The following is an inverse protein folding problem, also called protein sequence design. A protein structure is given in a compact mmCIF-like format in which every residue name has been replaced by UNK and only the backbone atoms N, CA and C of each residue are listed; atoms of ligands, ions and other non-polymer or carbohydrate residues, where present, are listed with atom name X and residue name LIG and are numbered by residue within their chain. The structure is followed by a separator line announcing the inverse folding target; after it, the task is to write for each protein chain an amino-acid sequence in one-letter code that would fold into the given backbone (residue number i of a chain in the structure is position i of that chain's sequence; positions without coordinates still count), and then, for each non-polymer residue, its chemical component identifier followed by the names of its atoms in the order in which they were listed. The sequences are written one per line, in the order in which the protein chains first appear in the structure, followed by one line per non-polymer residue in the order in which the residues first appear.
data_IF_628056814834
#
_entry.id   IF_628056814834
#
_cell.length_a   1.000
_cell.length_b   1.000
_cell.length_c   1.000
_cell.angle_alpha   90.00
_cell.angle_beta   90.00
_cell.angle_gamma   90.00
#
_symmetry.space_group_name_H-M   'P 1'
#
loop_
_entity.id
_entity.type
_entity.pdbx_description
1 polymer ?
#
# COMPACT_ATOMS: atom_id res chain seq x y z
N UNK A 1 -23.63 14.79 13.68
CA UNK A 1 -22.99 15.23 12.49
C UNK A 1 -23.42 14.94 11.74
N UNK A 2 -23.80 16.37 10.79
CA UNK A 2 -24.75 15.95 9.24
C UNK A 2 -23.88 16.24 8.19
N UNK A 3 -23.74 14.56 7.51
CA UNK A 3 -23.19 14.23 6.48
C UNK A 3 -24.34 15.05 5.31
N UNK A 4 -23.59 14.84 4.24
CA UNK A 4 -23.99 15.63 3.11
C UNK A 4 -24.59 13.94 2.11
N UNK A 5 -24.42 12.87 2.88
CA UNK A 5 -24.95 11.60 1.34
C UNK A 5 -25.97 10.51 3.06
N UNK A 6 -26.50 9.83 2.60
CA UNK A 6 -27.48 9.18 3.72
C UNK A 6 -26.47 7.74 3.78
N UNK A 7 -25.44 7.29 2.64
CA UNK A 7 -24.37 6.47 3.04
C UNK A 7 -23.49 6.80 2.69
N UNK A 8 -22.47 6.63 3.85
CA UNK A 8 -21.00 6.87 3.79
C UNK A 8 -20.54 6.66 2.60
N UNK A 9 -19.77 7.76 2.32
CA UNK A 9 -19.10 7.72 0.94
C UNK A 9 -17.93 6.46 0.73
N UNK A 10 -17.19 6.20 0.12
CA UNK A 10 -15.98 5.43 -0.35
C UNK A 10 -14.74 6.78 -1.05
N UNK A 11 -13.85 7.07 0.46
CA UNK A 11 -12.77 8.07 -0.12
C UNK A 11 -11.59 7.04 -0.32
N UNK A 12 -11.26 7.16 -1.55
CA UNK A 12 -9.90 6.32 -2.06
C UNK A 12 -8.83 6.72 -2.43
N UNK A 13 -7.93 6.11 -1.83
CA UNK A 13 -6.55 7.16 -2.83
C UNK A 13 -5.23 5.63 -2.65
N UNK A 14 -4.60 5.95 -4.11
CA UNK A 14 -3.47 5.27 -4.01
C UNK A 14 -2.17 5.73 -3.41
N UNK A 15 -2.47 5.03 -2.42
CA UNK A 15 -1.25 5.35 -0.99
C UNK A 15 -0.32 4.25 -0.89
N UNK A 16 0.43 3.79 -2.34
CA UNK A 16 1.14 3.01 -2.16
C UNK A 16 2.67 2.68 -0.95
N UNK A 17 3.14 3.86 -1.34
CA UNK A 17 4.41 4.42 -0.64
C UNK A 17 5.90 4.47 -2.15
N UNK A 18 6.60 4.74 -1.77
CA UNK A 18 8.11 5.39 -2.87
C UNK A 18 7.51 6.29 -3.88
N UNK A 19 7.14 5.63 -5.23
CA UNK A 19 6.92 7.18 -5.98
C UNK A 19 5.22 7.14 -6.33
N UNK A 20 4.64 5.90 -5.99
CA UNK A 20 3.23 5.43 -5.56
C UNK A 20 2.61 6.22 -4.67
N UNK A 21 2.88 7.67 -3.99
CA UNK A 21 2.79 8.14 -3.34
C UNK A 21 1.70 9.26 -3.15
N UNK A 22 0.62 9.82 -2.44
CA UNK A 22 -0.50 11.03 -2.99
C UNK A 22 0.15 12.19 -1.60
N UNK A 23 0.10 11.52 -0.12
CA UNK A 23 0.21 12.18 0.83
C UNK A 23 1.76 12.30 1.44
N UNK A 24 2.51 13.21 0.58
CA UNK A 24 4.14 13.45 0.42
C UNK A 24 4.60 14.21 1.59
N UNK A 25 5.93 14.35 1.81
CA UNK A 25 6.68 14.98 2.83
C UNK A 25 6.68 16.24 2.35
N UNK A 26 6.72 17.06 1.47
CA UNK A 26 6.63 18.28 0.70
C UNK A 26 4.97 18.71 0.97
N UNK A 27 4.09 18.11 1.59
CA UNK A 27 2.77 18.63 1.61
C UNK A 27 2.76 18.34 3.33
N UNK A 28 3.34 17.93 4.22
CA UNK A 28 3.67 18.16 5.39
C UNK A 28 3.55 16.42 6.00
N UNK A 29 3.14 15.46 5.36
CA UNK A 29 2.57 13.93 5.55
C UNK A 29 4.45 13.43 5.83
N UNK A 30 3.79 12.60 6.77
CA UNK A 30 5.03 11.11 7.06
C UNK A 30 5.33 10.70 5.76
N UNK A 31 7.17 10.16 5.53
CA UNK A 31 7.56 9.55 4.71
C UNK A 31 7.48 8.04 4.92
N UNK A 32 7.44 7.83 3.47
CA UNK A 32 6.89 6.55 3.32
C UNK A 32 7.39 5.36 2.69
N UNK A 33 8.09 4.35 2.71
CA UNK A 33 9.09 3.26 2.04
C UNK A 33 8.29 2.67 0.47
N UNK A 34 9.32 2.54 -0.26
CA UNK A 34 8.60 2.08 -1.50
C UNK A 34 8.41 0.79 -0.94
N UNK A 35 7.50 -0.19 -2.16
CA UNK A 35 7.27 -1.36 -1.56
C UNK A 35 8.05 -2.48 -2.16
N UNK A 36 9.44 -1.86 -2.80
CA UNK A 36 10.48 -2.74 -2.97
C UNK A 36 11.28 -2.50 -2.03
N UNK A 37 11.68 -1.43 -1.79
CA UNK A 37 12.69 -1.23 -0.16
C UNK A 37 12.20 -2.06 0.86
N UNK A 38 10.53 -2.13 1.38
CA UNK A 38 10.64 -3.17 2.43
C UNK A 38 10.27 -4.66 1.67
N UNK A 39 10.16 -5.02 0.54
CA UNK A 39 11.20 -6.30 0.17
C UNK A 39 12.79 -6.46 -0.08
N UNK A 40 13.34 -5.73 0.20
CA UNK A 40 14.80 -5.55 0.48
C UNK A 40 15.19 -5.73 1.90
N UNK A 41 14.17 -5.16 2.71
CA UNK A 41 14.18 -5.29 4.08
C UNK A 41 14.13 -6.66 4.11
N UNK A 42 12.84 -7.04 4.22
CA UNK A 42 12.10 -8.62 3.89
C UNK A 42 12.27 -8.73 5.79
N UNK A 43 11.40 -7.80 6.55
CA UNK A 43 11.48 -7.39 7.66
C UNK A 43 10.13 -7.30 8.53
N UNK A 44 9.17 -8.32 8.93
CA UNK A 44 7.78 -7.83 9.08
C UNK A 44 7.26 -6.90 9.89
N UNK A 45 8.49 -6.77 11.11
CA UNK A 45 8.39 -5.58 12.13
C UNK A 45 8.29 -4.21 11.35
N UNK A 46 9.24 -3.88 10.84
CA UNK A 46 9.02 -2.94 9.43
C UNK A 46 8.32 -2.64 8.19
N UNK A 47 7.41 -3.95 7.77
CA UNK A 47 6.02 -3.99 7.18
C UNK A 47 4.98 -3.56 7.74
N UNK A 48 4.71 -4.42 9.06
CA UNK A 48 3.64 -3.92 10.31
C UNK A 48 3.67 -2.11 10.60
N UNK A 49 4.83 -1.85 11.11
CA UNK A 49 4.67 -0.42 11.45
C UNK A 49 4.58 0.58 10.26
N UNK A 50 5.26 0.18 9.17
CA UNK A 50 4.67 1.09 8.09
C UNK A 50 3.26 1.22 7.81
N UNK A 51 2.88 -0.01 7.09
CA UNK A 51 1.16 -0.35 6.97
C UNK A 51 0.65 0.54 7.95
N UNK A 52 1.14 0.29 9.23
CA UNK A 52 0.30 0.88 10.22
C UNK A 52 0.21 2.32 10.17
N UNK A 53 1.13 2.84 10.18
CA UNK A 53 1.80 4.27 10.15
C UNK A 53 1.02 5.24 8.28
N UNK A 54 0.85 4.55 7.66
CA UNK A 54 0.09 4.65 6.35
C UNK A 54 -1.24 4.35 6.74
N UNK A 55 -1.52 3.85 7.31
CA UNK A 55 -3.45 3.56 7.89
C UNK A 55 -4.11 4.63 8.85
N UNK A 56 -3.12 4.89 9.30
CA UNK A 56 -3.23 5.77 10.35
C UNK A 56 -2.88 7.09 9.72
N UNK A 57 -2.50 7.67 8.85
CA UNK A 57 -2.12 8.83 7.80
C UNK A 57 -3.14 8.51 7.11
N UNK A 58 -4.06 7.95 6.57
CA UNK A 58 -5.32 7.61 6.01
C UNK A 58 -6.21 7.98 6.56
N UNK A 59 -6.53 7.49 7.81
CA UNK A 59 -7.97 7.12 8.49
C UNK A 59 -7.87 8.29 8.82
N UNK A 60 -6.85 9.40 9.19
CA UNK A 60 -7.12 10.87 10.04
C UNK A 60 -7.65 11.60 8.85
N UNK A 61 -7.10 11.38 7.83
CA UNK A 61 -7.28 12.32 6.81
C UNK A 61 -8.98 12.79 6.16
N UNK A 62 -9.41 11.34 6.49
CA UNK A 62 -10.36 10.85 6.21
C UNK A 62 -10.64 10.29 4.38
N UNK A 63 -9.74 9.28 4.12
CA UNK A 63 -9.33 8.33 3.44
C UNK A 63 -9.47 6.65 4.36
N UNK A 64 -11.15 6.10 3.63
CA UNK A 64 -11.21 5.07 3.69
C UNK A 64 -10.97 3.39 3.14
N UNK A 65 -10.14 3.71 1.79
CA UNK A 65 -10.00 2.88 1.29
C UNK A 65 -8.58 3.47 0.34
N UNK A 66 -8.16 2.53 0.56
CA UNK A 66 -6.41 2.58 -0.06
C UNK A 66 -6.24 1.36 -1.21
N UNK A 67 -5.86 1.91 -2.40
CA UNK A 67 -5.55 0.68 -3.50
C UNK A 67 -4.15 0.19 -3.27
N UNK A 68 -3.50 -0.01 -2.34
CA UNK A 68 -2.70 -0.98 -1.95
C UNK A 68 -3.53 -1.97 -0.82
N UNK A 69 -2.15 -3.69 -0.79
CA UNK A 69 -1.03 -3.44 -1.37
C UNK A 69 -1.10 -3.92 -2.81
N UNK A 70 0.29 -3.41 -3.26
CA UNK A 70 0.93 -4.41 -4.75
C UNK A 70 1.70 -5.69 -4.32
N UNK A 71 0.78 -6.85 -5.08
CA UNK A 71 0.72 -7.94 -5.10
C UNK A 71 1.08 -8.85 -6.47
N UNK A 72 2.00 -7.98 -7.29
CA UNK A 72 2.33 -8.31 -8.39
C UNK A 72 3.84 -8.26 -8.07
N UNK A 73 4.17 -9.78 -8.55
CA UNK A 73 5.69 -10.10 -8.51
C UNK A 73 6.61 -10.11 -9.28
N UNK A 74 8.01 -9.35 -8.92
CA UNK A 74 9.03 -8.44 -9.50
C UNK A 74 9.32 -9.88 -11.12
N UNK A 75 8.95 -10.59 -11.21
CA UNK A 75 9.68 -11.43 -12.65
C UNK A 75 10.39 -10.83 -13.43
N UNK A 76 9.93 -9.92 -14.23
CA UNK A 76 10.43 -8.88 -15.20
C UNK A 76 10.88 -7.64 -14.58
N UNK A 77 12.26 -7.14 -14.25
CA UNK A 77 12.77 -6.36 -13.67
C UNK A 77 12.90 -5.00 -14.84
N UNK A 78 12.31 -5.59 -16.03
CA UNK A 78 11.79 -4.05 -16.92
C UNK A 78 10.62 -3.89 -16.90
N UNK A 79 9.47 -4.40 -16.19
CA UNK A 79 8.00 -4.10 -16.02
C UNK A 79 8.17 -2.91 -15.69
N UNK A 80 7.19 -2.07 -16.37
CA UNK A 80 6.90 -0.53 -15.67
C UNK A 80 6.41 -0.91 -14.49
N UNK A 81 5.90 -1.75 -13.29
CA UNK A 81 5.89 -1.91 -11.84
C UNK A 81 6.70 -1.84 -11.33
N UNK A 82 7.98 -2.80 -11.68
CA UNK A 82 9.13 -2.90 -10.60
C UNK A 82 10.07 -1.92 -11.16
N UNK A 83 10.09 -1.30 -12.38
CA UNK A 83 10.92 -0.50 -12.65
C UNK A 83 10.84 0.93 -11.59
N UNK A 84 9.42 1.02 -11.17
CA UNK A 84 8.59 2.09 -10.14
C UNK A 84 8.86 1.77 -8.62
N UNK A 85 9.79 0.56 -7.98
CA UNK A 85 9.80 0.07 -6.84
C UNK A 85 8.28 -0.86 -6.31
N UNK A 86 7.83 -0.82 -7.00
CA UNK A 86 6.05 -0.83 -6.63
C UNK A 86 5.84 -2.62 -6.25
N UNK A 87 6.94 -3.50 -6.96
CA UNK A 87 6.80 -4.48 -6.57
C UNK A 87 7.57 -5.41 -5.16
N UNK A 88 6.91 -6.08 -4.49
CA UNK A 88 8.08 -6.75 -3.16
C UNK A 88 9.31 -7.17 -3.76
N UNK A 89 8.90 -8.56 -4.35
CA UNK A 89 9.70 -9.81 -4.24
C UNK A 89 8.95 -10.46 -5.85
N UNK A 90 9.95 -11.47 -6.21
CA UNK A 90 9.36 -12.00 -7.06
C UNK A 90 9.39 -13.23 -6.41
N UNK A 91 9.08 -13.39 -5.16
CA UNK A 91 8.76 -14.79 -4.49
C UNK A 91 7.01 -14.31 -3.83
N UNK A 92 6.54 -15.16 -3.83
CA UNK A 92 4.83 -15.30 -3.84
C UNK A 92 4.64 -15.59 -2.55
N UNK A 93 5.28 -16.66 -1.60
CA UNK A 93 5.12 -16.83 -0.38
C UNK A 93 5.27 -15.76 0.53
N UNK A 94 6.88 -14.36 0.35
CA UNK A 94 7.65 -13.07 0.61
C UNK A 94 6.39 -12.72 0.28
N UNK A 95 5.91 -12.07 -0.39
CA UNK A 95 5.00 -11.15 -1.21
C UNK A 95 3.60 -11.37 -0.44
N UNK A 96 3.08 -12.95 -0.23
CA UNK A 96 1.68 -12.71 0.55
C UNK A 96 1.95 -12.95 2.18
N UNK A 97 3.21 -12.79 2.63
CA UNK A 97 2.68 -12.51 3.87
C UNK A 97 3.41 -11.22 4.31
N UNK A 98 3.97 -10.44 3.59
CA UNK A 98 4.06 -9.25 4.00
C UNK A 98 2.86 -8.04 3.65
N UNK A 99 2.15 -8.68 2.41
CA UNK A 99 0.92 -8.11 2.26
C UNK A 99 -0.41 -8.40 3.60
N UNK A 100 -0.63 -9.47 3.94
CA UNK A 100 -1.37 -9.96 5.17
C UNK A 100 -1.27 -9.00 6.21
N UNK A 101 0.17 -8.49 6.83
CA UNK A 101 0.60 -7.91 7.65
C UNK A 101 0.28 -6.18 7.15
N UNK A 102 0.01 -5.64 5.96
CA UNK A 102 -0.13 -4.48 5.07
C UNK A 102 -1.96 -4.20 5.56
N UNK A 103 -2.35 -5.88 4.83
CA UNK A 103 -3.93 -5.95 4.92
C UNK A 103 -4.46 -5.47 6.62
N UNK A 104 -3.84 -6.23 7.34
CA UNK A 104 -4.15 -6.04 8.72
C UNK A 104 -4.31 -5.05 9.41
N UNK A 105 -2.95 -4.16 8.83
CA UNK A 105 -2.88 -2.82 9.72
C UNK A 105 -3.76 -1.74 8.93
N UNK A 106 -4.33 -2.10 7.81
CA UNK A 106 -4.83 -0.99 7.52
C UNK A 106 -6.30 -0.99 7.49
N UNK A 107 -6.89 -2.43 7.87
CA UNK A 107 -8.53 -3.14 8.60
C UNK A 107 -8.48 -2.26 9.91
N UNK A 108 -7.31 -2.44 10.78
CA UNK A 108 -7.31 -2.42 12.21
C UNK A 108 -7.23 -0.67 12.27
N UNK A 109 -7.46 -0.08 10.82
CA UNK A 109 -7.72 1.76 11.29
C UNK A 109 -8.92 2.51 10.08
N UNK A 110 -9.49 1.13 10.24
CA UNK A 110 -10.53 1.39 9.50
C UNK A 110 -10.60 1.70 7.67
N UNK A 111 -9.81 1.29 7.49
CA UNK A 111 -9.06 1.80 6.02
C UNK A 111 -9.59 0.03 4.80
N UNK A 112 -10.04 0.27 4.05
CA UNK A 112 -10.39 -0.71 3.55
C UNK A 112 -8.79 -1.04 2.44
N UNK A 113 -8.40 -2.22 2.12
CA UNK A 113 -7.23 -2.37 1.51
C UNK A 113 -7.70 -3.24 0.27
N UNK A 114 -6.94 -2.64 -1.41
CA UNK A 114 -6.99 -3.26 -2.40
C UNK A 114 -6.13 -3.88 -2.91
N UNK A 115 -6.23 -5.23 -3.07
CA UNK A 115 -5.08 -5.63 -3.12
C UNK A 115 -4.88 -5.57 -5.33
N UNK A 116 -4.07 -5.49 -5.85
CA UNK A 116 -3.46 -5.29 -6.91
C UNK A 116 -2.12 -5.61 -7.28
N UNK A 117 -2.44 -6.10 -9.24
CA UNK A 117 -3.45 -5.87 -9.96
C UNK A 117 -4.15 -7.16 -10.94
N UNK A 118 -5.04 -7.48 -10.39
CA UNK A 118 -5.24 -8.71 -10.86
C UNK A 118 -5.89 -9.17 -12.77
N UNK A 119 -5.12 -9.78 -13.00
CA UNK A 119 -4.46 -11.38 -12.35
C UNK A 119 -2.84 -11.23 -11.88
N UNK A 120 -2.71 -10.27 -12.56
CA UNK A 120 -0.88 -10.09 -11.81
C UNK A 120 -0.18 -9.47 -13.47
N UNK A 121 0.17 -8.24 -13.19
CA UNK A 121 0.97 -7.02 -14.20
C UNK A 121 2.50 -7.56 -14.06
N UNK A 122 3.14 -8.47 -12.74
CA UNK A 122 4.43 -8.45 -12.56
C UNK A 122 5.42 -8.53 -13.72
N UNK A 123 4.74 -9.28 -14.81
CA UNK A 123 5.64 -9.95 -16.14
C UNK A 123 5.64 -9.07 -17.35
N UNK A 124 4.49 -8.02 -17.09
CA UNK A 124 3.73 -7.25 -18.48
C UNK A 124 4.70 -5.94 -18.45
#
# INVERSE_FOLDING_TARGET
MFGWSQLSLLIGIDQEGGQVNRLKEKYGFPQSNSWAKLGLLNDIVETQSCATRTASTLSKNGFNLNFAPILDLSLNPDSFIAKKERCFSNNPVSVSTHAELFILSHLAQNVVPVCKHFPGQGSA
#
